data_IF_603223248989
#
_entry.id   IF_603223248989
#
_cell.length_a   1.000
_cell.length_b   1.000
_cell.length_c   1.000
_cell.angle_alpha   90.00
_cell.angle_beta   90.00
_cell.angle_gamma   90.00
#
_symmetry.space_group_name_H-M   'P 1'
#
loop_
_entity.id
_entity.type
_entity.pdbx_description
1 polymer ?
#
# COMPACT_ATOMS: atom_id res chain seq x y z
N UNK A 1 6.47 -10.21 -18.30
CA UNK A 1 6.67 -8.86 -17.31
C UNK A 1 8.19 -8.96 -16.49
N UNK A 2 8.48 -10.37 -16.42
CA UNK A 2 10.36 -10.59 -15.92
C UNK A 2 11.32 -9.51 -16.49
N UNK A 3 11.12 -9.76 -18.06
CA UNK A 3 12.31 -8.80 -18.34
C UNK A 3 11.96 -7.15 -17.97
N UNK A 4 11.02 -6.91 -17.78
CA UNK A 4 10.50 -5.51 -17.49
C UNK A 4 10.80 -5.26 -15.57
N UNK A 5 10.45 -5.81 -14.99
CA UNK A 5 10.91 -6.12 -13.92
C UNK A 5 12.37 -6.22 -13.64
N UNK A 6 12.97 -7.10 -14.02
CA UNK A 6 14.75 -7.15 -14.24
C UNK A 6 15.51 -5.47 -14.95
N UNK A 7 14.61 -4.85 -15.95
CA UNK A 7 15.24 -3.85 -16.02
C UNK A 7 15.01 -2.58 -15.24
N UNK A 8 13.90 -2.48 -14.62
CA UNK A 8 13.51 -1.53 -13.64
C UNK A 8 13.88 -2.10 -12.24
N UNK A 9 14.23 -3.29 -11.84
CA UNK A 9 15.26 -3.23 -10.68
C UNK A 9 16.98 -3.06 -11.26
N UNK A 10 17.06 -2.86 -12.48
CA UNK A 10 18.56 -2.48 -12.84
C UNK A 10 18.22 -0.95 -12.78
N UNK A 11 17.33 -0.09 -12.65
CA UNK A 11 17.36 1.11 -13.04
C UNK A 11 17.21 1.13 -11.70
N UNK A 12 16.67 0.42 -10.81
CA UNK A 12 16.39 0.91 -8.95
C UNK A 12 17.76 0.88 -7.96
N UNK A 13 18.57 -0.20 -8.81
CA UNK A 13 19.69 -0.67 -8.15
C UNK A 13 20.34 0.47 -8.48
N UNK A 14 20.93 1.05 -10.12
CA UNK A 14 21.52 2.07 -10.24
C UNK A 14 21.76 3.52 -10.10
N UNK A 15 20.45 3.84 -9.91
CA UNK A 15 19.22 4.80 -9.71
C UNK A 15 20.06 5.56 -8.30
N UNK A 16 21.38 6.10 -7.85
CA UNK A 16 21.67 6.79 -7.08
C UNK A 16 21.07 8.36 -6.81
N UNK A 17 19.83 8.15 -7.18
CA UNK A 17 19.00 9.50 -6.72
C UNK A 17 19.23 9.92 -5.05
N UNK A 18 18.99 9.29 -4.52
CA UNK A 18 19.17 9.48 -3.13
C UNK A 18 20.84 10.16 -2.57
N UNK A 19 21.42 9.22 -3.55
CA UNK A 19 22.79 9.72 -2.86
C UNK A 19 23.42 10.88 -3.79
N UNK A 20 22.81 11.57 -4.86
CA UNK A 20 22.67 12.90 -5.81
C UNK A 20 22.51 13.42 -5.25
N UNK A 21 20.55 13.59 -4.48
CA UNK A 21 20.28 14.80 -3.81
C UNK A 21 21.04 15.20 -2.32
N UNK A 22 21.72 13.89 -1.61
CA UNK A 22 22.81 14.01 -0.71
C UNK A 22 23.77 15.09 -1.30
N UNK A 23 24.37 14.59 -2.48
CA UNK A 23 25.87 15.45 -2.49
C UNK A 23 25.35 16.97 -3.43
N UNK A 24 23.94 17.27 -3.59
CA UNK A 24 23.44 18.54 -3.91
C UNK A 24 23.42 18.88 -2.60
N UNK A 25 22.89 18.77 -1.97
CA UNK A 25 22.37 19.28 -0.18
C UNK A 25 23.77 19.73 -0.01
N UNK A 26 25.07 18.45 0.31
CA UNK A 26 26.26 19.11 0.72
C UNK A 26 27.07 20.18 -0.12
N UNK A 27 26.84 20.52 -1.33
CA UNK A 27 27.31 21.65 -1.72
C UNK A 27 26.68 22.75 -1.46
N UNK A 28 25.05 23.07 -1.10
CA UNK A 28 24.66 23.79 -0.55
C UNK A 28 24.98 24.02 0.69
N UNK A 29 25.14 23.27 1.49
CA UNK A 29 26.00 23.45 3.07
C UNK A 29 27.43 24.42 2.81
N UNK A 30 28.03 23.49 1.78
CA UNK A 30 29.55 24.33 1.41
C UNK A 30 29.30 25.72 1.28
N UNK A 31 28.47 26.09 0.44
CA UNK A 31 28.37 27.28 -0.30
C UNK A 31 27.92 28.44 0.88
N UNK A 32 26.60 27.59 1.56
CA UNK A 32 26.15 28.21 2.78
C UNK A 32 27.38 28.97 3.45
N UNK A 33 28.36 27.91 3.83
CA UNK A 33 28.99 27.79 5.15
C UNK A 33 30.60 28.58 4.59
N UNK A 34 30.56 28.89 3.00
CA UNK A 34 31.41 29.90 2.85
C UNK A 34 30.92 31.44 2.54
N UNK A 35 29.41 31.65 2.29
CA UNK A 35 28.77 32.86 2.59
C UNK A 35 29.50 32.98 4.08
N UNK A 36 28.43 32.28 4.74
CA UNK A 36 28.66 32.97 6.25
C UNK A 36 30.15 33.29 6.45
N UNK A 37 31.38 32.67 6.30
CA UNK A 37 32.78 32.72 6.64
C UNK A 37 32.84 34.02 5.97
N UNK A 38 32.48 34.53 4.90
CA UNK A 38 32.95 35.83 4.76
C UNK A 38 32.16 36.68 4.82
N UNK A 39 30.78 36.63 5.40
CA UNK A 39 30.11 37.46 5.97
C UNK A 39 30.34 38.23 7.62
N UNK A 40 30.97 36.90 8.02
CA UNK A 40 31.62 36.96 9.47
C UNK A 40 32.85 38.04 9.39
N UNK A 41 33.79 37.45 8.65
CA UNK A 41 34.92 38.72 8.48
C UNK A 41 34.58 40.15 8.14
N UNK A 42 33.29 40.35 7.54
CA UNK A 42 33.06 41.47 6.77
C UNK A 42 32.56 42.52 8.15
N UNK A 43 31.43 41.44 9.08
CA UNK A 43 31.09 41.89 10.20
C UNK A 43 31.85 42.17 11.75
N UNK A 44 32.97 41.53 11.49
CA UNK A 44 33.84 41.46 12.67
C UNK A 44 34.67 43.10 12.46
N UNK A 45 35.03 43.05 11.59
CA UNK A 45 35.74 44.36 10.84
C UNK A 45 34.81 45.83 11.19
N UNK A 46 33.63 45.66 11.07
CA UNK A 46 32.56 46.98 11.43
C UNK A 46 32.58 46.84 12.35
N UNK A 47 32.55 46.26 13.74
CA UNK A 47 32.39 46.18 14.94
C UNK A 47 33.81 46.75 15.89
N UNK A 48 35.22 46.78 15.25
CA UNK A 48 36.27 47.04 15.61
C UNK A 48 36.72 48.72 15.09
N UNK A 49 35.91 49.38 14.08
CA UNK A 49 36.13 50.54 14.13
C UNK A 49 34.94 51.69 14.98
N UNK A 50 35.49 51.89 15.72
CA UNK A 50 34.80 53.09 16.35
C UNK A 50 34.83 54.18 16.17
N UNK A 51 33.81 55.58 16.37
CA UNK A 51 33.63 56.40 15.40
C UNK A 51 34.57 57.84 15.11
N UNK A 52 35.37 57.14 15.38
CA UNK A 52 36.99 58.14 15.13
C UNK A 52 38.06 58.03 13.80
N UNK A 53 37.52 58.04 12.95
CA UNK A 53 39.06 57.34 12.24
C UNK A 53 38.73 57.36 10.63
N UNK A 54 37.57 58.17 10.25
CA UNK A 54 37.51 58.65 8.75
C UNK A 54 38.44 59.65 8.36
N UNK A 55 39.83 58.90 7.88
CA UNK A 55 40.10 59.94 6.84
C UNK A 55 41.68 58.61 6.04
N UNK A 56 41.31 58.38 4.89
CA UNK A 56 41.83 58.23 4.08
C UNK A 56 43.60 57.00 4.48
N UNK A 57 44.09 56.47 5.12
CA UNK A 57 45.10 55.34 4.65
C UNK A 57 44.64 53.92 5.35
N UNK A 58 43.10 53.60 5.93
CA UNK A 58 43.21 52.57 5.78
C UNK A 58 41.83 51.86 4.82
N UNK A 59 41.44 52.84 3.89
CA UNK A 59 40.78 52.32 2.62
C UNK A 59 41.70 51.29 1.61
N UNK A 60 43.13 51.29 1.07
CA UNK A 60 43.77 50.46 0.36
C UNK A 60 44.00 49.30 1.31
N UNK A 61 44.97 49.51 2.45
CA UNK A 61 44.79 48.03 3.04
C UNK A 61 44.26 47.31 3.73
N UNK A 62 43.29 47.76 4.06
CA UNK A 62 41.60 46.96 4.56
C UNK A 62 41.09 46.48 3.04
N UNK A 63 40.83 46.76 1.94
CA UNK A 63 40.13 46.00 0.59
C UNK A 63 40.85 45.45 -0.20
N UNK A 64 42.47 45.39 0.45
CA UNK A 64 43.03 44.41 -0.10
C UNK A 64 43.08 42.59 0.20
N UNK A 65 42.92 43.01 1.90
CA UNK A 65 42.76 41.92 2.45
C UNK A 65 41.72 41.19 2.44
N UNK A 66 40.41 41.88 2.50
CA UNK A 66 39.53 41.60 2.28
C UNK A 66 39.37 40.56 0.99
N UNK A 67 39.76 41.47 -0.31
CA UNK A 67 39.77 40.66 -1.75
C UNK A 67 40.44 39.47 -1.97
N UNK A 68 41.52 39.01 -0.96
CA UNK A 68 42.80 38.31 -0.59
C UNK A 68 41.89 36.84 0.00
N UNK A 69 40.79 37.18 1.28
CA UNK A 69 40.27 36.11 2.18
C UNK A 69 39.07 35.96 1.13
N UNK A 70 38.43 36.69 0.51
CA UNK A 70 37.16 35.97 -0.16
C UNK A 70 37.70 35.27 -1.69
N UNK A 71 38.59 35.93 -1.93
CA UNK A 71 39.49 34.92 -2.89
C UNK A 71 39.35 33.61 -2.92
N UNK A 72 40.78 33.75 -1.84
CA UNK A 72 40.98 32.34 -1.19
C UNK A 72 39.84 31.17 -0.44
N UNK A 73 38.76 31.95 -0.38
CA UNK A 73 37.86 31.04 0.17
C UNK A 73 37.17 30.25 -1.32
N UNK A 74 36.89 31.79 -1.89
CA UNK A 74 36.38 31.12 -3.56
C UNK A 74 36.74 30.06 -4.17
N UNK A 75 38.55 29.95 -4.40
CA UNK A 75 39.74 29.33 -4.81
C UNK A 75 39.55 27.82 -4.20
N UNK A 76 39.13 27.45 -2.46
CA UNK A 76 39.31 26.16 -2.10
C UNK A 76 37.82 25.91 -2.47
N UNK A 77 36.79 26.25 -3.00
CA UNK A 77 35.56 26.01 -3.26
C UNK A 77 35.47 25.19 -5.14
N UNK A 78 36.21 26.12 -5.77
CA UNK A 78 36.39 25.83 -7.20
C UNK A 78 36.13 24.52 -7.15
N UNK A 79 37.13 23.19 -6.62
CA UNK A 79 37.51 21.75 -6.58
C UNK A 79 36.27 21.15 -6.31
N UNK A 80 36.03 21.76 -4.75
CA UNK A 80 34.99 20.80 -4.38
C UNK A 80 33.63 20.92 -5.13
N UNK A 81 32.93 22.19 -5.66
CA UNK A 81 32.06 22.42 -6.55
C UNK A 81 31.93 21.35 -7.48
N UNK A 82 32.81 21.72 -8.03
CA UNK A 82 33.25 20.98 -9.78
C UNK A 82 33.32 19.79 -9.79
N UNK A 83 33.55 18.88 -8.74
CA UNK A 83 33.91 17.76 -7.80
C UNK A 83 32.09 16.88 -7.97
N UNK A 84 31.90 18.19 -7.52
CA UNK A 84 30.17 17.75 -6.71
C UNK A 84 29.30 17.55 -8.48
N UNK A 85 29.63 18.75 -9.17
CA UNK A 85 29.13 18.12 -10.13
C UNK A 85 29.35 17.51 -11.10
N UNK A 86 30.91 16.94 -11.61
CA UNK A 86 30.62 15.77 -11.81
C UNK A 86 30.36 14.61 -11.71
N UNK A 87 29.81 14.87 -10.22
CA UNK A 87 29.56 13.16 -9.54
C UNK A 87 28.19 13.22 -9.98
N UNK A 88 27.09 14.33 -10.01
CA UNK A 88 26.30 14.41 -10.07
C UNK A 88 25.61 14.48 -11.30
N UNK A 89 26.31 14.62 -12.34
CA UNK A 89 25.78 14.09 -13.84
C UNK A 89 26.65 12.76 -13.81
N UNK A 90 27.41 12.47 -13.54
CA UNK A 90 27.83 11.08 -14.05
C UNK A 90 26.83 9.96 -13.47
N UNK A 91 26.23 10.34 -12.15
CA UNK A 91 24.89 9.54 -11.89
C UNK A 91 23.62 10.14 -12.75
N UNK A 92 23.41 10.91 -13.17
CA UNK A 92 22.36 11.75 -13.97
C UNK A 92 22.52 10.50 -15.54
N UNK A 93 23.94 10.78 -15.50
CA UNK A 93 23.94 9.63 -16.78
C UNK A 93 23.53 8.02 -16.52
N UNK A 94 23.67 7.65 -15.82
CA UNK A 94 22.96 6.20 -15.70
C UNK A 94 21.75 6.26 -14.85
N UNK A 95 21.16 6.98 -14.60
CA UNK A 95 19.25 6.96 -14.44
C UNK A 95 18.56 7.44 -16.41
N UNK A 96 19.45 8.60 -16.73
CA UNK A 96 19.04 8.63 -18.28
C UNK A 96 19.40 7.40 -19.30
N UNK A 97 20.09 6.05 -18.69
CA UNK A 97 20.66 5.33 -19.81
C UNK A 97 19.95 4.04 -19.29
N UNK A 98 19.62 4.17 -17.81
CA UNK A 98 18.94 3.02 -17.46
C UNK A 98 17.37 3.16 -17.32
N UNK A 99 16.91 4.31 -17.78
CA UNK A 99 15.39 5.11 -17.98
C UNK A 99 15.33 4.58 -19.48
N UNK A 100 16.23 5.08 -20.71
CA UNK A 100 16.14 4.70 -22.10
C UNK A 100 16.56 2.65 -22.08
N UNK A 101 17.18 2.11 -21.68
CA UNK A 101 16.83 0.61 -21.73
C UNK A 101 15.30 0.19 -21.46
N UNK A 102 14.85 0.98 -19.57
CA UNK A 102 13.44 0.80 -19.47
C UNK A 102 12.75 0.38 -20.61
N UNK A 103 12.27 2.47 -21.14
CA UNK A 103 11.87 2.23 -22.21
C UNK A 103 11.91 1.24 -23.49
N UNK A 104 12.94 0.88 -24.16
CA UNK A 104 13.21 0.07 -25.08
C UNK A 104 12.69 -1.55 -25.23
N UNK A 105 12.53 -1.93 -23.39
CA UNK A 105 12.22 -3.32 -22.80
C UNK A 105 10.36 -3.04 -23.05
N UNK A 106 10.43 -2.23 -22.35
CA UNK A 106 8.46 -1.47 -22.62
C UNK A 106 8.01 -1.69 -24.60
N UNK A 107 8.61 -0.54 -25.02
CA UNK A 107 8.24 -0.63 -26.14
C UNK A 107 8.63 -2.41 -26.74
N UNK A 108 9.44 -3.30 -26.71
CA UNK A 108 9.90 -4.28 -27.08
C UNK A 108 8.82 -5.24 -26.54
N UNK A 109 8.35 -5.44 -25.44
CA UNK A 109 6.71 -6.00 -24.66
C UNK A 109 5.66 -5.56 -25.36
N UNK A 110 5.18 -4.34 -25.90
CA UNK A 110 3.93 -4.08 -26.32
C UNK A 110 4.28 -3.46 -27.69
N UNK A 111 5.06 -4.03 -28.55
CA UNK A 111 5.27 -3.45 -30.01
C UNK A 111 4.32 -4.53 -30.92
N UNK A 112 4.29 -5.86 -30.46
CA UNK A 112 4.10 -6.72 -31.59
C UNK A 112 2.37 -7.23 -30.88
N UNK A 113 1.74 -6.61 -30.25
CA UNK A 113 0.42 -6.85 -29.62
C UNK A 113 -0.55 -5.72 -30.24
N UNK A 114 -1.39 -5.96 -30.98
CA UNK A 114 -2.12 -4.60 -31.09
C UNK A 114 -3.05 -5.20 -30.15
N UNK A 115 -3.85 -3.75 -29.54
CA UNK A 115 -4.65 -3.98 -28.39
C UNK A 115 -5.95 -3.93 -29.45
N UNK A 116 -6.51 -4.75 -28.54
CA UNK A 116 -8.06 -5.54 -29.54
C UNK A 116 -8.60 -3.82 -29.95
N UNK A 117 -9.17 -3.81 -31.19
CA UNK A 117 -9.72 -2.94 -31.56
C UNK A 117 -11.35 -3.73 -31.02
N UNK A 118 -11.64 -2.93 -29.96
CA UNK A 118 -12.97 -3.20 -29.62
C UNK A 118 -13.73 -2.18 -30.26
N UNK A 119 -14.22 -2.99 -31.43
CA UNK A 119 -15.19 -2.17 -31.96
C UNK A 119 -16.86 -2.64 -30.70
N UNK A 120 -16.31 -2.80 -29.25
CA UNK A 120 -17.31 -2.57 -28.38
C UNK A 120 -16.72 -1.72 -27.09
N UNK A 121 -16.68 -0.36 -27.30
CA UNK A 121 -15.95 0.41 -26.00
C UNK A 121 -17.08 0.78 -25.56
N UNK A 122 -17.35 -0.08 -24.13
CA UNK A 122 -18.26 0.02 -23.37
C UNK A 122 -18.17 1.35 -22.17
N UNK A 123 -17.06 1.94 -22.23
CA UNK A 123 -16.83 2.77 -21.25
C UNK A 123 -16.84 4.25 -21.58
N UNK A 124 -16.42 4.31 -23.06
CA UNK A 124 -16.99 5.48 -24.04
C UNK A 124 -18.02 6.23 -23.47
N UNK A 125 -18.77 5.35 -23.47
CA UNK A 125 -20.20 6.41 -23.55
C UNK A 125 -20.00 6.75 -21.47
N UNK A 126 -19.34 6.32 -20.80
CA UNK A 126 -19.46 6.76 -19.40
C UNK A 126 -17.99 7.41 -18.78
N UNK A 127 -17.59 8.69 -19.15
CA UNK A 127 -15.74 9.09 -19.07
C UNK A 127 -16.09 9.79 -17.83
N UNK A 128 -17.45 10.35 -17.54
CA UNK A 128 -17.14 10.74 -16.10
C UNK A 128 -16.91 9.40 -14.91
N UNK A 129 -17.46 8.91 -15.04
CA UNK A 129 -17.53 8.07 -14.26
C UNK A 129 -16.00 7.25 -14.15
N UNK A 130 -14.78 7.54 -15.24
CA UNK A 130 -13.44 6.54 -15.43
C UNK A 130 -13.09 8.19 -14.22
N UNK A 131 -13.15 9.31 -14.82
CA UNK A 131 -12.80 10.46 -14.13
C UNK A 131 -13.15 10.26 -12.56
N UNK A 132 -13.94 9.73 -11.73
CA UNK A 132 -14.02 9.46 -10.92
C UNK A 132 -13.97 8.51 -9.90
N UNK A 133 -13.62 7.16 -11.13
CA UNK A 133 -12.69 6.68 -10.07
C UNK A 133 -11.20 6.90 -10.44
N UNK A 134 -10.91 7.34 -11.21
CA UNK A 134 -9.17 8.10 -11.27
C UNK A 134 -9.34 9.13 -10.07
N UNK A 135 -9.53 9.67 -9.66
CA UNK A 135 -9.21 11.11 -9.14
C UNK A 135 -9.91 10.03 -7.58
N UNK A 136 -10.37 9.17 -7.02
CA UNK A 136 -10.94 8.26 -6.04
C UNK A 136 -9.79 7.86 -6.05
N UNK A 137 -8.95 6.63 -6.92
CA UNK A 137 -7.96 6.41 -6.85
C UNK A 137 -6.86 7.18 -6.15
N UNK A 138 -6.48 8.19 -7.08
CA UNK A 138 -5.53 9.14 -6.40
C UNK A 138 -5.22 9.80 -5.05
N UNK A 139 -6.70 9.66 -4.48
CA UNK A 139 -6.78 10.38 -3.09
C UNK A 139 -6.65 9.22 -2.47
N UNK A 140 -7.24 8.10 -2.59
CA UNK A 140 -6.57 6.71 -1.77
C UNK A 140 -5.18 6.56 -1.70
N UNK A 141 -3.99 6.93 -2.88
CA UNK A 141 -3.20 6.89 -2.79
C UNK A 141 -2.00 8.05 -2.27
N UNK A 142 -2.54 8.98 -1.75
CA UNK A 142 -2.27 10.16 -0.84
C UNK A 142 -2.08 11.12 -1.91
N UNK A 143 -2.31 11.00 -2.79
CA UNK A 143 -1.56 12.21 -4.28
C UNK A 143 -2.81 13.06 -4.48
N UNK A 144 -2.93 14.12 -3.56
CA UNK A 144 -3.83 15.23 -2.94
C UNK A 144 -3.81 16.04 -4.16
N UNK A 145 -2.39 16.98 -4.47
CA UNK A 145 -2.33 17.71 -5.29
C UNK A 145 -2.78 17.17 -6.65
N UNK A 146 -2.08 16.21 -7.04
CA UNK A 146 -2.43 16.08 -8.89
C UNK A 146 -4.09 15.36 -8.58
N UNK A 147 -4.51 14.33 -7.68
CA UNK A 147 -6.38 14.48 -7.84
C UNK A 147 -6.89 15.83 -7.79
N UNK A 148 -6.32 16.78 -7.00
CA UNK A 148 -7.15 18.26 -7.08
C UNK A 148 -6.76 19.01 -8.76
N UNK A 149 -5.76 19.31 -8.94
CA UNK A 149 -5.49 19.59 -10.02
C UNK A 149 -6.16 18.79 -11.52
N UNK A 150 -5.90 17.25 -12.02
CA UNK A 150 -6.97 16.18 -12.31
C UNK A 150 -8.39 16.67 -12.26
N UNK A 151 -8.84 17.00 -10.79
CA UNK A 151 -10.63 17.10 -10.59
C UNK A 151 -10.98 18.45 -11.26
N UNK A 152 -9.97 19.60 -10.75
CA UNK A 152 -9.94 20.79 -11.71
C UNK A 152 -9.89 20.82 -13.35
N UNK A 153 -8.92 20.12 -13.73
CA UNK A 153 -8.87 19.91 -15.34
C UNK A 153 -10.59 19.15 -15.79
N UNK A 154 -10.41 18.30 -15.22
CA UNK A 154 -11.66 17.57 -15.83
C UNK A 154 -12.91 18.08 -15.64
N UNK A 155 -13.01 19.09 -14.38
CA UNK A 155 -14.44 19.73 -14.46
C UNK A 155 -14.20 21.04 -15.51
N UNK A 156 -13.55 21.52 -15.81
CA UNK A 156 -13.29 22.53 -16.88
C UNK A 156 -12.73 22.04 -18.62
N UNK A 157 -12.64 20.87 -18.57
CA UNK A 157 -12.81 20.32 -19.88
C UNK A 157 -13.63 18.94 -19.84
N UNK A 158 -14.75 18.81 -19.80
CA UNK A 158 -15.57 17.75 -19.72
C UNK A 158 -15.60 16.98 -21.10
N UNK A 159 -15.26 15.78 -20.87
CA UNK A 159 -15.19 15.11 -22.06
C UNK A 159 -16.61 14.30 -22.78
N UNK A 160 -16.93 14.74 -24.19
CA UNK A 160 -17.62 14.38 -24.56
C UNK A 160 -17.58 12.67 -25.11
N UNK A 161 -19.07 12.32 -24.40
CA UNK A 161 -19.54 11.09 -24.23
C UNK A 161 -19.35 10.87 -25.97
N UNK A 162 -18.90 9.52 -26.31
CA UNK A 162 -18.88 9.11 -27.54
C UNK A 162 -20.33 8.54 -28.25
N UNK A 163 -20.99 8.36 -28.59
CA UNK A 163 -22.57 7.01 -29.00
C UNK A 163 -22.14 6.17 -29.93
N UNK A 164 -21.52 5.09 -28.82
CA UNK A 164 -21.13 3.71 -29.57
C UNK A 164 -22.34 3.18 -30.03
N UNK A 165 -22.69 2.51 -31.21
CA UNK A 165 -24.20 1.62 -31.67
C UNK A 165 -25.03 0.70 -30.72
N UNK A 166 -24.10 0.31 -29.69
CA UNK A 166 -24.57 -0.91 -28.18
C UNK A 166 -24.87 -0.10 -27.58
N UNK A 167 -24.89 1.21 -27.02
CA UNK A 167 -25.82 1.68 -25.99
C UNK A 167 -26.94 2.70 -26.36
N UNK A 168 -27.87 2.36 -26.14
CA UNK A 168 -29.63 3.41 -26.51
C UNK A 168 -29.36 4.78 -25.42
N UNK A 169 -29.07 5.71 -26.13
CA UNK A 169 -29.21 7.04 -25.48
C UNK A 169 -28.30 7.15 -23.79
N UNK A 170 -27.22 8.21 -23.90
CA UNK A 170 -26.87 8.38 -23.09
C UNK A 170 -27.43 9.79 -21.94
N UNK A 171 -28.74 10.61 -22.33
CA UNK A 171 -29.14 11.56 -22.13
C UNK A 171 -30.55 11.14 -20.93
N UNK A 172 -30.76 10.04 -20.61
CA UNK A 172 -32.21 9.28 -20.40
C UNK A 172 -32.23 9.67 -18.64
N UNK A 173 -31.05 9.37 -17.70
CA UNK A 173 -31.24 8.88 -16.38
C UNK A 173 -30.18 9.58 -15.75
N UNK A 174 -29.26 9.79 -16.09
CA UNK A 174 -27.40 10.35 -15.10
C UNK A 174 -27.38 11.33 -15.30
N UNK A 175 -28.77 12.43 -14.80
CA UNK A 175 -28.25 13.45 -13.87
C UNK A 175 -28.39 12.59 -12.49
N UNK A 176 -27.55 11.68 -12.02
CA UNK A 176 -26.94 11.24 -10.95
C UNK A 176 -25.68 12.39 -10.56
N UNK A 177 -26.37 13.34 -9.70
CA UNK A 177 -25.32 14.17 -8.91
C UNK A 177 -24.13 12.98 -8.30
N UNK A 178 -23.23 13.01 -9.32
CA UNK A 178 -22.01 11.62 -9.55
C UNK A 178 -20.72 11.82 -8.13
N UNK A 179 -21.09 12.51 -7.16
CA UNK A 179 -20.53 12.64 -6.19
C UNK A 179 -18.75 13.92 -6.58
N UNK A 180 -18.94 13.81 -7.76
CA UNK A 180 -17.93 14.78 -7.46
C UNK A 180 -17.57 15.88 -6.82
N UNK A 181 -18.66 16.50 -6.95
CA UNK A 181 -18.81 17.35 -5.55
C UNK A 181 -18.34 16.76 -4.11
N UNK A 182 -19.26 15.63 -3.81
CA UNK A 182 -18.63 15.11 -2.74
C UNK A 182 -17.25 14.31 -2.34
N UNK A 183 -16.26 14.35 -3.81
CA UNK A 183 -15.06 13.90 -3.59
C UNK A 183 -14.04 15.28 -3.90
N UNK A 184 -14.55 16.64 -3.94
CA UNK A 184 -13.95 17.80 -3.50
C UNK A 184 -14.38 17.98 -1.99
N UNK A 185 -15.38 17.26 -1.58
CA UNK A 185 -15.65 17.60 -0.44
C UNK A 185 -14.44 18.18 0.53
N UNK A 186 -14.14 19.10 1.02
CA UNK A 186 -12.80 19.11 2.08
C UNK A 186 -12.99 18.30 3.39
N UNK A 187 -14.40 17.79 3.35
CA UNK A 187 -14.33 16.72 4.46
C UNK A 187 -13.86 15.50 4.54
N UNK A 188 -13.96 14.88 2.47
CA UNK A 188 -13.47 13.85 2.15
C UNK A 188 -11.82 14.08 2.58
N UNK A 189 -11.44 14.93 1.67
CA UNK A 189 -9.80 15.25 2.13
C UNK A 189 -9.19 15.67 3.34
N UNK A 190 -10.10 15.40 4.25
CA UNK A 190 -9.80 15.95 5.48
C UNK A 190 -9.24 14.77 6.01
N UNK A 191 -10.62 13.86 6.00
CA UNK A 191 -10.60 12.10 6.63
C UNK A 191 -8.94 11.63 5.75
N UNK A 192 -8.71 11.85 4.17
CA UNK A 192 -7.50 11.32 3.94
C UNK A 192 -6.16 11.31 4.54
N UNK A 193 -6.40 12.96 4.91
CA UNK A 193 -5.32 13.27 5.28
C UNK A 193 -4.86 12.85 6.82
N UNK A 194 -5.97 13.21 7.49
CA UNK A 194 -6.13 11.99 8.86
C UNK A 194 -5.15 10.68 8.71
N UNK A 195 -6.48 10.01 7.78
CA UNK A 195 -5.53 8.67 7.29
C UNK A 195 -4.10 8.71 6.94
N UNK A 196 -3.70 9.59 6.43
CA UNK A 196 -1.71 9.17 6.01
C UNK A 196 -1.20 9.89 6.98
N UNK A 197 -1.48 10.77 7.70
CA UNK A 197 -1.14 10.98 8.72
C UNK A 197 -0.72 10.05 9.36
N UNK A 198 -1.82 9.04 10.47
CA UNK A 198 -1.70 8.23 10.92
C UNK A 198 -1.18 7.12 10.19
N UNK A 199 -1.39 6.57 9.28
CA UNK A 199 -0.27 5.85 8.57
C UNK A 199 1.44 6.18 8.18
N UNK A 200 1.71 7.57 8.76
CA UNK A 200 3.10 8.05 8.46
C UNK A 200 3.63 7.56 9.66
N UNK A 201 2.94 7.93 11.27
CA UNK A 201 3.37 7.79 12.48
C UNK A 201 3.20 6.12 12.55
N UNK A 202 2.57 5.81 11.83
CA UNK A 202 2.90 4.24 11.81
C UNK A 202 3.67 3.79 11.14
N UNK A 203 3.99 3.88 10.13
CA UNK A 203 5.28 3.18 9.18
C UNK A 203 6.27 3.73 9.78
N UNK A 204 6.24 5.06 9.80
CA UNK A 204 7.92 5.73 9.64
C UNK A 204 8.56 6.00 11.33
N UNK A 205 7.54 6.64 12.10
CA UNK A 205 7.84 6.86 13.43
C UNK A 205 7.60 5.72 14.31
N UNK A 206 6.86 4.67 13.88
CA UNK A 206 6.34 3.35 14.44
C UNK A 206 5.73 3.71 16.16
N UNK A 207 4.79 4.71 15.66
CA UNK A 207 3.89 5.20 16.88
C UNK A 207 2.71 4.55 16.88
N UNK A 208 2.28 3.86 17.55
CA UNK A 208 0.42 3.09 16.92
C UNK A 208 -0.56 3.52 17.69
N UNK A 209 0.06 4.61 18.79
CA UNK A 209 -0.81 5.32 19.62
C UNK A 209 -2.79 6.49 18.48
N UNK A 210 -2.02 7.27 17.82
CA UNK A 210 -2.84 7.94 16.36
C UNK A 210 -3.80 6.54 15.92
N UNK A 211 -3.30 5.62 15.61
CA UNK A 211 -3.96 4.29 15.28
C UNK A 211 -4.64 3.74 16.04
N UNK A 212 -4.20 3.48 17.47
CA UNK A 212 -5.14 3.05 18.24
C UNK A 212 -6.18 4.12 18.90
N UNK A 213 -6.28 5.41 18.71
CA UNK A 213 -7.22 6.17 19.62
C UNK A 213 -8.18 6.11 18.21
N UNK A 214 -8.09 6.34 16.99
CA UNK A 214 -8.55 6.28 15.85
C UNK A 214 -9.77 5.03 16.39
N UNK A 215 -8.93 3.82 16.43
CA UNK A 215 -9.88 2.68 16.61
C UNK A 215 -10.57 2.48 17.41
N UNK A 216 -10.24 2.86 18.50
CA UNK A 216 -11.55 3.69 19.69
C UNK A 216 -12.34 4.37 19.86
N UNK A 217 -12.38 5.48 18.69
CA UNK A 217 -13.16 6.41 18.11
C UNK A 217 -14.27 5.48 17.22
N UNK A 218 -14.09 4.66 16.75
CA UNK A 218 -15.02 3.96 16.13
C UNK A 218 -14.99 2.13 16.45
N UNK A 219 -14.65 1.74 17.47
CA UNK A 219 -15.13 0.55 17.80
C UNK A 219 -16.03 -0.40 17.67
N UNK A 220 -17.60 1.05 18.20
CA UNK A 220 -18.58 0.25 17.85
C UNK A 220 -18.67 0.02 16.31
N UNK A 221 -18.75 0.78 15.14
CA UNK A 221 -18.41 0.58 14.09
C UNK A 221 -17.34 -0.17 13.43
N UNK A 222 -16.56 -0.72 13.94
CA UNK A 222 -15.54 -2.03 13.68
C UNK A 222 -16.37 -3.32 14.25
N UNK A 223 -16.65 -3.13 15.25
CA UNK A 223 -17.41 -4.65 16.24
C UNK A 223 -18.59 -4.70 14.85
N UNK A 224 -19.18 -3.91 14.66
CA UNK A 224 -20.46 -4.28 14.16
C UNK A 224 -19.86 -5.07 12.77
N UNK A 225 -19.49 -4.78 12.16
CA UNK A 225 -18.17 -5.24 11.05
C UNK A 225 -17.67 -6.27 11.06
N UNK A 226 -17.01 -7.07 12.83
CA UNK A 226 -16.48 -8.05 12.77
C UNK A 226 -15.18 -7.82 12.84
N UNK A 227 -14.70 -6.90 12.66
CA UNK A 227 -13.18 -6.38 12.37
C UNK A 227 -12.73 -6.68 13.54
N UNK A 228 -11.02 -7.05 13.95
CA UNK A 228 -10.68 -7.03 14.90
C UNK A 228 -8.93 -6.18 15.37
N UNK A 229 -9.28 -5.10 14.16
CA UNK A 229 -8.19 -4.08 14.15
C UNK A 229 -7.63 -3.35 15.42
N UNK A 230 -8.73 -2.98 16.73
CA UNK A 230 -8.05 -2.67 17.79
C UNK A 230 -7.49 -3.52 18.54
N UNK A 231 -7.96 -4.69 18.76
CA UNK A 231 -7.11 -5.70 19.28
C UNK A 231 -5.56 -5.89 18.55
N UNK A 232 -5.32 -6.20 17.40
CA UNK A 232 -4.36 -6.62 16.47
C UNK A 232 -3.56 -4.96 16.78
N UNK A 233 -3.78 -3.98 16.52
CA UNK A 233 -2.75 -2.61 17.34
C UNK A 233 -2.75 -2.09 18.56
N UNK A 234 -3.28 -2.70 19.52
CA UNK A 234 -2.87 -3.08 20.84
C UNK A 234 -1.87 -4.41 21.17
N UNK A 235 -2.14 -5.46 21.11
CA UNK A 235 -1.30 -6.34 20.37
C UNK A 235 0.69 -6.25 19.75
N UNK A 236 0.38 -4.58 19.19
CA UNK A 236 1.69 -4.43 18.15
C UNK A 236 2.29 -3.57 19.14
N UNK A 237 1.43 -2.73 19.95
CA UNK A 237 1.93 -1.78 20.97
C UNK A 237 2.79 -2.53 22.30
N UNK A 238 1.82 -3.55 22.38
CA UNK A 238 2.22 -4.54 23.75
C UNK A 238 3.82 -4.68 23.17
N UNK A 239 3.59 -5.50 21.86
CA UNK A 239 4.96 -6.31 21.24
C UNK A 239 6.34 -5.13 21.14
N UNK A 240 5.84 -4.18 20.48
CA UNK A 240 6.96 -2.99 20.45
C UNK A 240 7.46 -2.36 21.84
N UNK A 241 6.55 -2.24 23.06
CA UNK A 241 7.12 -1.89 24.34
C UNK A 241 7.94 -3.15 24.82
N UNK A 242 7.60 -4.73 24.79
CA UNK A 242 8.31 -5.55 25.07
C UNK A 242 9.68 -6.10 24.73
N UNK A 243 9.65 -5.49 23.52
CA UNK A 243 11.15 -5.53 22.74
C UNK A 243 11.67 -4.03 22.71
N UNK A 244 11.09 -3.38 23.91
CA UNK A 244 12.81 -2.33 24.47
C UNK A 244 12.29 -0.77 23.24
N UNK A 245 11.25 -1.05 22.64
CA UNK A 245 11.07 0.77 22.28
C UNK A 245 11.73 0.58 20.51
N UNK A 246 12.22 2.20 21.42
CA UNK A 246 12.88 2.49 20.06
C UNK A 246 14.71 1.93 20.54
N UNK A 247 15.22 1.53 21.50
CA UNK A 247 16.12 1.08 21.45
C UNK A 247 16.42 -0.35 22.11
N UNK A 248 16.05 -1.28 21.25
CA UNK A 248 15.80 -2.57 22.15
C UNK A 248 17.33 -3.24 21.87
N UNK A 249 18.52 -3.12 21.39
CA UNK A 249 19.69 -3.35 21.95
C UNK A 249 20.24 -3.32 23.83
N UNK A 250 19.48 -2.11 24.27
CA UNK A 250 19.85 -1.76 25.93
C UNK A 250 19.15 -2.85 26.51
N UNK A 251 19.80 -3.74 27.28
CA UNK A 251 19.49 -4.51 28.20
C UNK A 251 18.47 -3.75 29.50
N UNK A 252 18.58 -2.13 29.74
CA UNK A 252 18.25 -1.62 30.13
C UNK A 252 17.04 -1.11 29.98
N UNK A 253 16.58 -0.68 28.96
CA UNK A 253 15.42 -0.67 27.72
C UNK A 253 14.58 -1.65 27.49
N UNK A 254 14.97 -2.92 27.81
CA UNK A 254 14.06 -4.24 27.98
C UNK A 254 13.71 -4.38 29.07
N UNK A 255 14.39 -4.17 29.94
CA UNK A 255 13.84 -4.25 31.46
C UNK A 255 12.58 -3.33 31.77
N UNK A 256 12.98 -1.89 31.68
CA UNK A 256 11.62 -0.98 31.65
C UNK A 256 10.87 -1.61 30.13
N UNK A 257 11.16 -1.58 29.39
CA UNK A 257 10.05 -1.93 28.33
C UNK A 257 8.99 -3.43 28.81
N UNK A 258 9.81 -4.21 29.47
CA UNK A 258 8.78 -5.66 29.80
C UNK A 258 7.96 -4.44 31.00
N UNK A 259 7.88 -4.12 31.48
CA UNK A 259 7.43 -3.38 32.97
C UNK A 259 6.21 -2.48 32.33
N UNK A 260 6.91 -1.50 31.49
CA UNK A 260 5.64 -0.75 30.33
C UNK A 260 4.75 -1.40 29.44
N UNK A 261 5.06 -3.20 29.22
CA UNK A 261 4.36 -3.71 28.39
C UNK A 261 3.35 -4.18 29.47
N UNK A 262 3.96 -4.35 30.49
CA UNK A 262 2.91 -4.85 31.50
C UNK A 262 1.94 -4.52 31.84
N UNK A 263 2.06 -2.77 32.01
CA UNK A 263 1.39 -1.47 32.61
C UNK A 263 0.12 -1.38 31.93
N UNK A 264 0.76 -1.94 30.48
CA UNK A 264 0.29 -1.46 29.18
C UNK A 264 -1.10 -2.42 29.38
N UNK A 265 -0.49 -3.45 29.26
CA UNK A 265 -1.52 -5.10 29.29
C UNK A 265 -2.72 -4.99 30.37
N UNK A 266 -2.63 -4.30 31.34
CA UNK A 266 -3.30 -4.38 32.69
C UNK A 266 -4.67 -3.43 32.01
N UNK A 267 -4.21 -2.44 31.75
CA UNK A 267 -4.88 -0.81 31.32
C UNK A 267 -5.64 -1.03 30.23
N UNK A 268 -5.44 -1.92 29.15
CA UNK A 268 -6.20 -1.85 27.64
C UNK A 268 -6.57 -3.45 27.53
N UNK A 269 -5.76 -4.54 28.01
CA UNK A 269 -6.30 -5.59 27.46
C UNK A 269 -7.82 -6.41 28.76
N UNK A 270 -8.21 -5.44 29.22
CA UNK A 270 -9.32 -6.04 30.56
C UNK A 270 -10.60 -5.79 29.43
N UNK A 271 -10.84 -5.20 28.24
CA UNK A 271 -11.66 -5.24 27.20
C UNK A 271 -11.99 -6.21 26.24
N UNK A 272 -10.41 -6.81 26.06
CA UNK A 272 -10.40 -7.53 24.89
C UNK A 272 -10.26 -9.36 25.38
N UNK A 273 -10.70 -9.47 27.19
CA UNK A 273 -10.21 -10.36 27.63
C UNK A 273 -11.66 -11.93 26.81
N UNK A 274 -12.83 -11.19 26.60
CA UNK A 274 -14.29 -12.06 25.76
C UNK A 274 -13.31 -12.92 25.09
N UNK A 275 -12.88 -12.44 24.28
CA UNK A 275 -12.66 -12.89 22.67
C UNK A 275 -11.42 -12.84 21.86
N UNK A 276 -10.28 -12.52 23.00
CA UNK A 276 -9.11 -12.74 22.87
C UNK A 276 -8.04 -13.13 23.88
N UNK A 277 -8.90 -13.85 24.76
CA UNK A 277 -7.91 -14.27 25.99
C UNK A 277 -7.18 -15.43 26.15
N UNK A 278 -7.02 -16.02 24.76
CA UNK A 278 -5.94 -17.29 24.27
C UNK A 278 -4.32 -16.14 23.78
N UNK A 279 -4.78 -15.26 22.90
CA UNK A 279 -3.47 -14.00 22.38
C UNK A 279 -2.94 -13.48 23.78
N UNK A 280 -3.72 -12.79 24.49
CA UNK A 280 -3.15 -12.32 25.76
C UNK A 280 -2.36 -13.50 26.84
N UNK A 281 -3.36 -14.89 26.98
CA UNK A 281 -2.62 -15.31 27.44
C UNK A 281 -0.77 -15.88 27.08
N UNK A 282 -0.43 -16.05 25.46
CA UNK A 282 0.27 -16.24 24.58
C UNK A 282 1.30 -14.80 25.24
N UNK A 283 0.66 -13.95 25.02
CA UNK A 283 1.57 -12.16 24.93
C UNK A 283 2.42 -12.43 27.02
N UNK A 284 1.33 -12.75 27.70
CA UNK A 284 1.85 -12.80 29.57
C UNK A 284 3.01 -14.10 29.60
N UNK A 285 2.45 -15.14 28.47
CA UNK A 285 3.21 -16.34 28.80
C UNK A 285 4.64 -16.05 28.22
N UNK A 286 4.79 -15.23 27.19
CA UNK A 286 6.10 -15.06 26.33
C UNK A 286 7.24 -14.08 27.41
N UNK A 287 6.45 -13.24 28.38
CA UNK A 287 6.99 -12.76 29.42
C UNK A 287 8.06 -13.53 30.29
N UNK A 288 7.80 -14.66 30.25
CA UNK A 288 8.56 -15.88 31.05
C UNK A 288 9.97 -16.45 30.39
N UNK A 289 9.81 -16.23 28.98
CA UNK A 289 11.06 -16.64 28.35
C UNK A 289 12.01 -15.52 27.88
N UNK A 290 11.77 -14.28 28.61
CA UNK A 290 12.90 -13.11 28.57
C UNK A 290 14.14 -13.62 29.09
N UNK A 291 15.03 -13.55 28.65
CA UNK A 291 15.64 -12.59 27.43
C UNK A 291 15.32 -13.99 25.77
N UNK A 292 15.63 -15.09 26.55
CA UNK A 292 15.50 -16.24 25.17
C UNK A 292 14.36 -16.20 24.28
N UNK A 293 13.16 -14.74 24.00
CA UNK A 293 12.75 -15.33 23.05
C UNK A 293 12.50 -15.98 21.43
N UNK A 294 13.70 -15.86 21.04
CA UNK A 294 14.38 -16.33 19.58
C UNK A 294 13.80 -18.01 20.01
N UNK A 295 13.95 -18.37 21.06
CA UNK A 295 14.09 -19.76 21.12
C UNK A 295 12.39 -20.21 21.54
N UNK A 296 11.79 -19.26 22.25
CA UNK A 296 10.66 -19.16 22.58
C UNK A 296 9.29 -20.24 21.69
N UNK A 297 7.88 -21.19 22.57
CA UNK A 297 7.15 -20.85 20.60
C UNK A 297 6.59 -19.92 20.66
N UNK A 298 6.54 -18.79 21.43
CA UNK A 298 6.30 -17.00 21.23
C UNK A 298 6.93 -16.78 19.77
N UNK A 299 7.93 -17.08 19.46
CA UNK A 299 8.92 -16.44 18.36
C UNK A 299 7.96 -15.95 17.34
N UNK A 300 7.21 -16.22 16.51
CA UNK A 300 6.25 -15.99 15.35
C UNK A 300 6.01 -14.31 15.89
N UNK A 301 5.31 -14.41 17.20
CA UNK A 301 4.30 -13.05 17.47
C UNK A 301 5.23 -11.96 17.65
N UNK A 302 6.11 -12.41 18.10
CA UNK A 302 7.55 -11.42 18.34
C UNK A 302 8.67 -11.09 17.40
N UNK A 303 8.63 -11.82 16.15
CA UNK A 303 9.46 -11.79 15.08
C UNK A 303 8.97 -11.79 14.10
N UNK A 304 8.01 -10.75 13.46
CA UNK A 304 7.31 -10.64 12.41
C UNK A 304 7.97 -9.10 11.80
N UNK A 305 8.68 -9.28 11.18
CA UNK A 305 9.28 -7.98 10.29
C UNK A 305 8.05 -7.43 9.11
N UNK A 306 7.25 -7.98 8.80
CA UNK A 306 6.19 -7.57 8.43
C UNK A 306 4.75 -7.10 9.17
N UNK A 307 4.98 -7.43 10.55
CA UNK A 307 3.69 -7.43 10.97
C UNK A 307 2.97 -5.57 10.90
N UNK A 308 3.99 -4.70 10.72
CA UNK A 308 3.86 -3.04 10.63
C UNK A 308 3.14 -2.65 9.41
N UNK A 309 3.82 -3.52 8.10
CA UNK A 309 3.00 -3.50 7.02
C UNK A 309 1.51 -3.93 6.86
N UNK A 310 1.60 -5.18 7.34
CA UNK A 310 0.16 -6.28 7.14
C UNK A 310 -0.55 -4.90 7.66
N UNK A 311 -0.59 -4.76 9.04
CA UNK A 311 -1.56 -4.00 10.17
C UNK A 311 -1.60 -2.43 9.45
N UNK A 312 -1.10 -1.93 8.84
CA UNK A 312 -1.08 -0.38 8.03
C UNK A 312 -2.28 -1.08 6.79
N UNK A 313 -1.88 -2.13 6.19
CA UNK A 313 -2.58 -2.45 5.25
C UNK A 313 -4.59 -2.79 5.54
N UNK A 314 -3.98 -3.28 7.06
CA UNK A 314 -5.55 -3.38 7.61
C UNK A 314 -6.37 -2.31 7.96
N UNK A 315 -5.60 -1.53 8.67
CA UNK A 315 -5.90 0.00 8.73
C UNK A 315 -6.75 0.28 7.54
N UNK A 316 -5.86 1.03 6.56
CA UNK A 316 -6.62 1.33 5.25
C UNK A 316 -7.96 0.74 4.37
N UNK A 317 -7.69 -0.28 4.86
CA UNK A 317 -9.05 -1.35 4.79
C UNK A 317 -10.11 -0.85 5.23
N UNK A 318 -9.80 -1.00 6.68
CA UNK A 318 -11.01 -0.76 7.65
C UNK A 318 -11.55 0.77 7.41
N UNK A 319 -10.84 1.67 7.46
CA UNK A 319 -10.67 3.12 7.41
C UNK A 319 -11.16 3.57 5.68
N UNK A 320 -11.19 2.73 4.43
CA UNK A 320 -11.75 2.55 3.33
C UNK A 320 -13.50 2.48 3.55
N UNK A 321 -13.40 1.36 4.27
CA UNK A 321 -14.61 0.72 4.25
C UNK A 321 -16.00 1.50 5.53
N UNK A 322 -15.26 1.92 5.74
CA UNK A 322 -16.00 2.85 7.12
C UNK A 322 -16.48 4.07 6.67
N UNK A 323 -15.49 4.53 5.58
CA UNK A 323 -16.39 5.92 4.49
C UNK A 323 -17.30 5.09 3.35
N UNK A 324 -17.60 3.76 3.78
CA UNK A 324 -18.68 2.88 2.52
C UNK A 324 -17.89 3.27 1.07
N UNK A 325 -16.76 3.05 1.36
CA UNK A 325 -15.78 2.74 0.28
C UNK A 325 -15.32 1.32 0.22
N UNK A 326 -15.13 0.86 -0.87
CA UNK A 326 -14.35 -0.47 -1.39
C UNK A 326 -12.89 -0.54 -0.66
N UNK A 327 -12.68 -1.86 -0.21
CA UNK A 327 -11.21 -2.21 0.90
C UNK A 327 -10.56 -1.54 -0.74
N UNK A 328 -10.21 -2.30 -1.92
CA UNK A 328 -9.36 -1.63 -3.00
C UNK A 328 -10.06 -0.43 -3.59
N UNK A 329 -9.60 -0.01 -4.56
CA UNK A 329 -9.45 0.70 -5.53
C UNK A 329 -10.26 0.37 -6.76
N UNK A 330 -11.40 0.69 -7.42
CA UNK A 330 -12.48 -0.04 -8.45
C UNK A 330 -11.17 -0.01 -9.40
N UNK A 331 -10.36 0.91 -9.67
CA UNK A 331 -9.37 1.04 -10.89
C UNK A 331 -8.32 -0.10 -10.41
N UNK A 332 -7.97 0.21 -9.38
CA UNK A 332 -6.85 -1.33 -9.14
C UNK A 332 -7.04 -2.61 -9.93
N UNK A 333 -8.67 -2.48 -8.72
CA UNK A 333 -9.52 -4.24 -9.51
C UNK A 333 -9.46 -4.19 -10.85
N UNK A 334 -10.24 -3.42 -11.67
CA UNK A 334 -10.50 -3.60 -13.03
C UNK A 334 -9.06 -3.75 -13.78
N UNK A 335 -8.15 -3.01 -13.76
CA UNK A 335 -6.89 -3.21 -13.78
C UNK A 335 -6.22 -4.43 -13.89
N UNK A 336 -6.41 -4.78 -12.59
CA UNK A 336 -5.57 -6.39 -12.07
C UNK A 336 -6.09 -7.81 -12.59
N UNK A 337 -7.88 -7.20 -12.76
CA UNK A 337 -8.71 -8.10 -13.52
C UNK A 337 -8.22 -8.31 -15.05
N UNK A 338 -8.08 -7.12 -16.07
CA UNK A 338 -7.78 -6.71 -17.29
C UNK A 338 -6.56 -7.54 -17.96
N UNK A 339 -5.65 -7.13 -17.06
CA UNK A 339 -4.01 -7.40 -16.98
C UNK A 339 -4.05 -9.23 -16.54
N UNK A 340 -4.97 -9.84 -15.98
CA UNK A 340 -4.91 -11.69 -16.01
C UNK A 340 -5.19 -11.94 -17.05
N UNK A 341 -7.02 -11.51 -17.58
CA UNK A 341 -7.95 -11.91 -18.68
C UNK A 341 -7.62 -11.76 -20.00
N UNK A 342 -7.16 -9.99 -20.25
CA UNK A 342 -6.86 -9.38 -21.92
C UNK A 342 -6.19 -10.68 -22.68
N UNK A 343 -4.57 -11.17 -22.01
CA UNK A 343 -3.92 -12.16 -22.82
C UNK A 343 -5.00 -13.65 -23.32
N UNK A 344 -5.92 -13.90 -22.50
CA UNK A 344 -6.51 -15.12 -22.66
C UNK A 344 -7.59 -14.75 -23.67
N UNK A 345 -8.59 -13.83 -23.38
CA UNK A 345 -9.25 -13.30 -24.66
C UNK A 345 -8.29 -13.10 -25.99
N UNK A 346 -7.63 -12.31 -25.60
CA UNK A 346 -7.07 -11.89 -27.44
C UNK A 346 -6.64 -13.11 -27.94
N UNK A 347 -6.10 -14.61 -27.23
CA UNK A 347 -5.74 -15.60 -27.70
C UNK A 347 -6.99 -16.34 -28.11
N UNK A 348 -7.98 -16.35 -27.37
CA UNK A 348 -9.19 -17.10 -27.71
C UNK A 348 -9.67 -16.29 -28.93
N UNK A 349 -9.72 -14.58 -28.80
CA UNK A 349 -10.15 -13.99 -30.33
C UNK A 349 -9.23 -14.16 -31.46
N UNK A 350 -8.33 -14.55 -31.51
CA UNK A 350 -7.42 -14.97 -32.79
C UNK A 350 -7.92 -15.91 -33.03
N UNK A 351 -8.24 -17.40 -32.36
CA UNK A 351 -8.78 -18.68 -32.71
C UNK A 351 -10.21 -18.36 -33.28
N UNK A 352 -10.66 -17.70 -32.66
CA UNK A 352 -12.20 -17.61 -33.14
C UNK A 352 -12.49 -16.54 -34.73
N UNK A 353 -11.37 -16.03 -34.68
CA UNK A 353 -11.35 -15.32 -36.15
C UNK A 353 -11.10 -16.10 -37.28
N UNK A 354 -9.85 -17.21 -36.90
CA UNK A 354 -9.25 -17.79 -38.04
C UNK A 354 -10.00 -19.37 -37.85
N UNK A 355 -11.02 -19.57 -36.91
CA UNK A 355 -11.99 -21.07 -37.07
C UNK A 355 -13.65 -20.43 -37.53
N UNK A 356 -13.74 -19.06 -37.99
CA UNK A 356 -14.87 -18.16 -38.17
C UNK A 356 -16.42 -18.72 -37.28
N UNK A 357 -15.95 -19.20 -36.04
CA UNK A 357 -16.95 -19.55 -35.38
C UNK A 357 -17.39 -17.83 -34.38
N UNK A 358 -18.74 -17.31 -34.85
CA UNK A 358 -18.72 -16.43 -33.77
C UNK A 358 -19.35 -16.40 -32.62
N UNK A 359 -18.65 -15.25 -31.74
CA UNK A 359 -18.89 -15.57 -30.51
C UNK A 359 -20.44 -14.93 -30.09
N UNK A 360 -21.57 -15.82 -29.63
CA UNK A 360 -22.91 -15.61 -30.07
C UNK A 360 -23.77 -15.38 -29.01
N UNK A 361 -23.21 -15.31 -27.38
CA UNK A 361 -23.67 -14.98 -25.97
C UNK A 361 -22.95 -13.79 -25.20
N UNK A 362 -24.11 -13.03 -25.37
CA UNK A 362 -23.80 -11.91 -24.32
C UNK A 362 -23.73 -12.37 -22.84
N UNK A 363 -23.09 -13.49 -22.61
CA UNK A 363 -24.00 -13.69 -20.75
C UNK A 363 -22.98 -14.79 -20.63
N UNK A 364 -21.68 -15.24 -21.19
CA UNK A 364 -20.93 -15.86 -20.97
C UNK A 364 -19.41 -16.03 -20.94
N UNK A 365 -18.48 -16.13 -20.23
CA UNK A 365 -17.06 -16.30 -20.31
C UNK A 365 -16.65 -17.73 -20.82
N UNK A 366 -15.63 -17.39 -21.69
CA UNK A 366 -15.24 -18.56 -22.48
C UNK A 366 -14.28 -19.08 -21.74
N UNK A 367 -13.84 -18.90 -20.29
CA UNK A 367 -12.55 -19.68 -19.52
C UNK A 367 -13.06 -18.86 -18.10
N UNK A 368 -13.27 -20.13 -17.31
CA UNK A 368 -13.13 -19.51 -16.01
C UNK A 368 -11.81 -19.23 -15.36
N UNK A 369 -11.57 -17.83 -15.59
CA UNK A 369 -10.55 -17.22 -15.14
C UNK A 369 -10.46 -17.20 -13.51
N UNK A 370 -8.87 -17.69 -12.87
CA UNK A 370 -8.94 -17.94 -11.46
C UNK A 370 -9.26 -16.76 -10.76
N UNK A 371 -9.50 -15.64 -11.59
CA UNK A 371 -10.01 -14.76 -10.71
C UNK A 371 -11.30 -14.90 -9.93
N UNK A 372 -12.29 -15.51 -10.92
CA UNK A 372 -13.67 -15.52 -9.92
C UNK A 372 -14.13 -16.40 -8.97
N UNK A 373 -13.09 -17.44 -8.65
CA UNK A 373 -13.24 -18.41 -7.31
C UNK A 373 -13.15 -17.81 -6.22
N UNK A 374 -11.94 -16.57 -6.05
CA UNK A 374 -11.83 -15.73 -4.95
C UNK A 374 -13.14 -14.67 -4.72
N UNK A 375 -13.49 -14.37 -5.79
CA UNK A 375 -14.53 -13.08 -4.90
C UNK A 375 -15.91 -13.47 -5.31
N UNK A 376 -16.21 -15.00 -5.01
CA UNK A 376 -17.30 -15.89 -5.07
C UNK A 376 -18.18 -16.20 -3.48
N UNK A 377 -17.14 -15.09 -2.44
CA UNK A 377 -17.01 -15.44 -0.66
C UNK A 377 -18.01 -14.57 -0.31
N UNK A 378 -18.57 -13.39 -0.90
CA UNK A 378 -19.41 -12.43 -0.46
C UNK A 378 -20.64 -11.89 -1.71
N UNK A 379 -22.11 -11.73 -0.76
CA UNK A 379 -23.11 -11.53 -1.69
C UNK A 379 -23.52 -10.35 -2.18
N UNK A 380 -23.10 -10.07 -4.10
CA UNK A 380 -23.60 -9.40 -4.72
C UNK A 380 -24.61 -8.98 -4.57
N UNK A 381 -24.91 -8.42 -3.81
CA UNK A 381 -26.84 -7.84 -3.79
C UNK A 381 -26.31 -6.37 -5.15
N UNK A 382 -27.32 -6.96 -6.16
CA UNK A 382 -27.74 -5.69 -6.64
C UNK A 382 -29.38 -5.29 -6.75
N UNK A 383 -29.78 -4.55 -6.69
CA UNK A 383 -30.91 -4.09 -6.23
C UNK A 383 -31.69 -3.39 -7.79
N UNK A 384 -32.72 -4.30 -7.60
CA UNK A 384 -34.27 -4.20 -8.68
C UNK A 384 -33.67 -4.28 -10.18
N UNK A 385 -34.84 -5.12 -10.23
CA UNK A 385 -35.32 -5.79 -11.48
C UNK A 385 -36.73 -7.11 -11.20
N UNK A 386 -37.63 -7.15 -10.92
CA UNK A 386 -38.50 -7.90 -10.85
C UNK A 386 -38.38 -8.35 -12.51
N UNK A 387 -38.13 -10.07 -12.80
CA UNK A 387 -39.01 -11.22 -13.80
C UNK A 387 -38.66 -12.31 -13.46
N UNK A 388 -39.59 -13.20 -13.38
CA UNK A 388 -39.20 -14.37 -13.83
C UNK A 388 -38.36 -15.47 -13.01
N UNK A 389 -38.70 -15.98 -12.09
CA UNK A 389 -38.32 -17.26 -11.52
C UNK A 389 -37.19 -18.51 -12.77
N UNK A 390 -36.56 -18.86 -12.92
CA UNK A 390 -36.07 -20.44 -13.97
C UNK A 390 -34.89 -20.70 -12.52
N UNK A 391 -35.29 -21.25 -11.69
CA UNK A 391 -34.06 -22.37 -10.77
C UNK A 391 -33.83 -23.53 -11.71
N UNK A 392 -32.44 -23.53 -12.69
CA UNK A 392 -31.46 -24.47 -13.02
C UNK A 392 -31.11 -24.97 -11.43
N UNK A 393 -31.82 -26.00 -10.89
CA UNK A 393 -31.52 -27.16 -10.02
C UNK A 393 -30.50 -27.60 -11.06
N UNK A 394 -28.68 -27.24 -10.44
CA UNK A 394 -27.87 -28.61 -10.98
C UNK A 394 -27.93 -29.69 -9.69
N UNK A 395 -28.25 -30.29 -9.93
CA UNK A 395 -28.27 -31.75 -9.96
C UNK A 395 -26.91 -32.19 -9.75
N UNK A 396 -26.05 -32.35 -8.43
CA UNK A 396 -24.87 -33.55 -8.42
C UNK A 396 -25.75 -34.68 -7.96
N UNK A 397 -25.83 -35.54 -9.02
CA UNK A 397 -26.07 -37.13 -8.72
C UNK A 397 -24.73 -37.69 -7.66
N UNK A 398 -25.07 -37.62 -6.49
CA UNK A 398 -23.97 -38.33 -5.50
C UNK A 398 -24.67 -39.64 -5.01
N UNK A 399 -24.77 -40.51 -5.71
CA UNK A 399 -25.59 -41.98 -5.62
C UNK A 399 -24.49 -42.56 -4.69
N UNK A 400 -25.48 -42.63 -3.12
CA UNK A 400 -25.18 -43.18 -1.68
C UNK A 400 -25.80 -43.84 -2.12
N UNK A 401 -25.29 -45.55 -1.53
CA UNK A 401 -26.50 -46.82 -1.63
C UNK A 401 -27.12 -46.81 -0.77
N UNK A 402 -28.40 -47.01 -0.61
CA UNK A 402 -29.23 -47.27 0.20
C UNK A 402 -28.79 -48.07 1.36
N UNK A 403 -29.54 -47.30 2.50
CA UNK A 403 -29.82 -48.61 3.30
C UNK A 403 -30.88 -48.02 3.98
N UNK A 404 -31.78 -48.85 4.20
CA UNK A 404 -33.66 -48.73 4.70
C UNK A 404 -32.98 -48.55 6.54
N UNK A 405 -33.96 -47.89 6.78
CA UNK A 405 -34.20 -47.93 8.53
C UNK A 405 -34.78 -48.76 8.70
N UNK A 406 -34.22 -50.23 9.55
CA UNK A 406 -35.43 -50.65 10.37
C UNK A 406 -35.64 -50.02 11.88
N UNK A 407 -36.51 -50.06 12.08
CA UNK A 407 -36.01 -49.69 13.68
C UNK A 407 -36.05 -50.79 14.78
N UNK A 408 -34.70 -50.14 16.11
CA UNK A 408 -35.38 -50.54 16.99
C UNK A 408 -33.95 -50.26 17.96
N UNK A 409 -35.08 -50.55 19.15
CA UNK A 409 -33.84 -50.26 20.84
C UNK A 409 -32.74 -50.56 21.11
N UNK A 410 -31.98 -49.57 21.98
CA UNK A 410 -30.92 -50.21 23.06
C UNK A 410 -29.56 -50.56 22.73
N UNK A 411 -28.83 -49.73 23.74
CA UNK A 411 -27.80 -50.16 24.82
C UNK A 411 -25.97 -50.27 23.97
N UNK A 412 -25.37 -49.77 25.04
CA UNK A 412 -24.57 -49.13 25.05
C UNK A 412 -22.79 -49.29 24.73
N UNK A 413 -22.01 -48.43 25.51
CA UNK A 413 -20.54 -47.91 24.86
C UNK A 413 -19.73 -48.75 24.96
N UNK A 414 -19.02 -48.90 23.47
CA UNK A 414 -17.91 -49.31 23.31
C UNK A 414 -17.78 -49.24 22.17
N UNK A 415 -17.89 -48.44 21.19
CA UNK A 415 -17.40 -48.18 19.79
C UNK A 415 -16.60 -47.00 19.11
N UNK A 416 -16.30 -46.37 20.45
CA UNK A 416 -15.92 -44.89 19.97
C UNK A 416 -14.19 -45.22 20.51
N UNK A 417 -14.19 -46.39 21.05
CA UNK A 417 -12.25 -46.45 20.86
C UNK A 417 -11.80 -47.42 19.44
N UNK A 418 -12.65 -48.23 19.14
CA UNK A 418 -12.32 -48.46 17.61
C UNK A 418 -12.08 -47.77 16.53
N UNK A 419 -12.94 -46.30 16.41
CA UNK A 419 -13.23 -45.25 15.34
C UNK A 419 -11.88 -43.97 15.94
N UNK A 420 -11.46 -44.20 16.82
CA UNK A 420 -10.42 -43.73 17.37
C UNK A 420 -9.10 -44.21 16.29
N UNK A 421 -9.02 -45.62 16.64
CA UNK A 421 -7.44 -46.43 16.06
C UNK A 421 -8.16 -46.57 14.46
N UNK A 422 -9.06 -46.67 13.66
CA UNK A 422 -8.83 -46.24 12.26
C UNK A 422 -8.74 -44.75 11.39
N UNK A 423 -8.66 -43.67 12.67
CA UNK A 423 -8.63 -42.47 12.27
C UNK A 423 -6.92 -42.04 12.24
N UNK A 424 -6.31 -42.92 13.12
CA UNK A 424 -5.07 -42.92 13.16
C UNK A 424 -4.22 -43.76 12.32
N UNK A 425 -5.09 -44.42 11.60
CA UNK A 425 -3.81 -45.27 10.49
C UNK A 425 -4.41 -44.43 9.19
N UNK A 426 -5.26 -43.84 8.66
CA UNK A 426 -5.59 -42.72 7.57
C UNK A 426 -4.86 -41.70 7.85
N UNK A 427 -4.76 -41.02 8.84
CA UNK A 427 -3.66 -39.95 8.84
C UNK A 427 -1.93 -40.30 8.46
N UNK A 428 -1.60 -41.39 9.04
CA UNK A 428 -0.29 -41.99 8.84
C UNK A 428 -0.21 -42.11 7.52
N UNK A 429 -1.10 -42.68 6.69
CA UNK A 429 -1.10 -42.93 4.97
C UNK A 429 -1.39 -41.80 3.72
N UNK A 430 -1.81 -40.28 4.74
CA UNK A 430 -1.72 -39.04 4.24
C UNK A 430 -0.19 -38.81 3.75
N UNK A 431 0.65 -38.76 5.64
CA UNK A 431 1.98 -38.00 5.65
C UNK A 431 2.86 -38.88 4.73
N UNK A 432 2.75 -39.86 4.03
CA UNK A 432 3.53 -40.46 3.63
C UNK A 432 3.62 -40.00 1.93
N UNK A 433 2.51 -39.72 1.76
CA UNK A 433 2.31 -39.66 0.46
C UNK A 433 2.37 -37.99 -0.24
N UNK A 434 3.21 -37.36 0.99
CA UNK A 434 3.38 -35.86 0.61
C UNK A 434 4.78 -35.37 0.88
N UNK A 435 5.81 -36.47 0.42
CA UNK A 435 6.61 -36.07 0.85
C UNK A 435 7.98 -37.43 -0.61
N UNK A 436 7.39 -37.27 -1.45
CA UNK A 436 8.35 -37.21 -3.31
C UNK A 436 8.36 -36.32 -3.97
#
# INVERSE_FOLDING_TARGET
MEALLEEHEKLCRKGNLSKSVEDVQKTIDLLVKARDSIAASTYLMLFSLGPVGKELLTYAHCHLQDQNSASVTLAKLQNPVKQSFEAVNSDLKDVYKGLGNYSKALDKKFKDKPLPTTDYDALSSHPALINRAIAMHLLREGQFSVASTFLTDATNNPPRPVISSSTPNPHANIEVDLGIDSLKSESLRKQFANMYHILHELKNQKNLLPAIAWAREKSDALETRGSNLEFELSKLQFVWLFTGGSNPNDARSLYLGQQQALGYARREFAHFQGRYLREIQQLSGAMAFCPNLAQSPYRRIFHNDDAWEDLANVFTREFCSLLGLSADSPLYIATTAGAIALPTLLKLQTIMKEKRTEWTTQHELPVSTAFYSSLQKGPLIFPGGNTSSARVSLSLDLRLPSVERTDDRRESTNDDALRARRCAGIVSEIEQRVTI
#
